data_IF_103517646175
#
_entry.id   IF_103517646175
#
_cell.length_a   1.000
_cell.length_b   1.000
_cell.length_c   1.000
_cell.angle_alpha   90.00
_cell.angle_beta   90.00
_cell.angle_gamma   90.00
#
_symmetry.space_group_name_H-M   'P 1'
#
loop_
_entity.id
_entity.type
_entity.pdbx_description
1 polymer ?
#
# COMPACT_ATOMS: atom_id res chain seq x y z
N UNK A 1 21.38 34.28 -14.19
CA UNK A 1 20.83 33.70 -14.47
C UNK A 1 21.25 32.20 -14.37
N UNK A 2 22.58 32.38 -14.76
CA UNK A 2 23.23 31.04 -14.58
C UNK A 2 22.78 29.96 -13.50
N UNK A 3 23.53 30.44 -11.96
CA UNK A 3 23.42 30.10 -10.53
C UNK A 3 21.79 29.36 -10.25
N UNK A 4 20.55 30.00 -10.78
CA UNK A 4 19.54 29.64 -10.66
C UNK A 4 19.06 28.36 -11.88
N UNK A 5 19.83 28.38 -12.36
CA UNK A 5 19.44 27.16 -13.83
C UNK A 5 19.90 25.71 -13.06
N UNK A 6 21.37 25.67 -11.62
CA UNK A 6 21.88 25.24 -11.63
C UNK A 6 21.46 24.48 -10.03
N UNK A 7 21.02 25.35 -9.44
CA UNK A 7 19.52 24.73 -8.48
C UNK A 7 18.31 24.06 -8.84
N UNK A 8 17.80 24.51 -10.37
CA UNK A 8 16.84 23.55 -10.98
C UNK A 8 16.98 22.16 -10.91
N UNK A 9 18.33 22.40 -11.61
CA UNK A 9 19.15 21.25 -12.10
C UNK A 9 19.37 19.87 -10.91
N UNK A 10 19.79 20.81 -10.13
CA UNK A 10 20.42 19.83 -8.89
C UNK A 10 18.49 19.00 -8.02
N UNK A 11 17.93 19.91 -7.89
CA UNK A 11 16.57 19.65 -7.86
C UNK A 11 15.77 18.65 -8.51
N UNK A 12 16.33 18.74 -9.58
CA UNK A 12 15.87 17.57 -10.73
C UNK A 12 16.37 16.22 -10.54
N UNK A 13 17.63 16.76 -10.50
CA UNK A 13 18.39 15.16 -9.77
C UNK A 13 18.33 14.02 -8.79
N UNK A 14 18.34 15.02 -7.75
CA UNK A 14 17.63 14.80 -6.45
C UNK A 14 16.23 13.77 -6.69
N UNK A 15 14.89 14.59 -7.31
CA UNK A 15 13.74 14.10 -7.47
C UNK A 15 14.05 12.80 -8.52
N UNK A 16 14.89 12.89 -9.27
CA UNK A 16 15.04 11.34 -10.49
C UNK A 16 15.58 10.49 -9.51
N UNK A 17 16.89 10.93 -8.66
CA UNK A 17 17.36 9.97 -7.85
C UNK A 17 16.82 9.09 -7.48
N UNK A 18 15.46 9.84 -6.52
CA UNK A 18 15.14 9.27 -5.42
C UNK A 18 14.16 8.14 -6.11
N UNK A 19 13.20 8.61 -7.12
CA UNK A 19 12.26 8.06 -8.16
C UNK A 19 13.03 6.61 -8.39
N UNK A 20 14.12 6.73 -8.80
CA UNK A 20 14.89 5.74 -9.58
C UNK A 20 15.14 4.73 -8.48
N UNK A 21 15.45 5.06 -7.21
CA UNK A 21 15.95 4.50 -5.87
C UNK A 21 14.48 3.70 -5.47
N UNK A 22 13.15 4.06 -5.45
CA UNK A 22 12.29 3.88 -4.85
C UNK A 22 11.76 2.97 -6.15
N UNK A 23 12.22 3.06 -6.98
CA UNK A 23 11.71 1.81 -8.02
C UNK A 23 12.20 0.93 -7.98
N UNK A 24 13.69 0.75 -7.68
CA UNK A 24 14.97 -0.34 -7.80
C UNK A 24 14.14 -1.02 -6.30
N UNK A 25 14.16 -0.62 -5.59
CA UNK A 25 13.83 -1.28 -3.80
C UNK A 25 12.58 -1.95 -4.35
N UNK A 26 11.58 -1.27 -4.89
CA UNK A 26 10.24 -1.72 -5.18
C UNK A 26 10.50 -3.17 -5.92
N UNK A 27 11.32 -2.95 -6.82
CA UNK A 27 11.37 -4.29 -7.37
C UNK A 27 12.06 -5.44 -7.08
N UNK A 28 13.20 -5.17 -6.01
CA UNK A 28 14.13 -6.14 -5.49
C UNK A 28 12.86 -6.66 -4.20
N UNK A 29 12.41 -5.81 -3.83
CA UNK A 29 11.64 -6.71 -2.77
C UNK A 29 10.47 -7.52 -3.57
N UNK A 30 10.27 -7.07 -4.46
CA UNK A 30 9.02 -7.68 -5.65
C UNK A 30 9.32 -9.42 -5.95
N UNK A 31 10.66 -9.19 -6.35
CA UNK A 31 11.20 -10.31 -6.80
C UNK A 31 11.69 -11.30 -5.58
N UNK A 32 11.93 -11.00 -4.57
CA UNK A 32 12.13 -11.43 -3.31
C UNK A 32 10.98 -11.96 -2.61
N UNK A 33 9.83 -11.70 -2.92
CA UNK A 33 8.69 -12.34 -2.82
C UNK A 33 8.08 -13.22 -3.34
N UNK A 34 8.31 -13.05 -4.48
CA UNK A 34 7.99 -13.92 -5.69
C UNK A 34 8.81 -15.75 -5.40
N UNK A 35 10.48 -15.09 -5.10
CA UNK A 35 11.06 -16.44 -5.01
C UNK A 35 10.69 -17.13 -3.19
N UNK A 36 10.32 -16.52 -2.77
CA UNK A 36 9.42 -16.71 -0.99
C UNK A 36 8.56 -17.32 -1.06
N UNK A 37 7.69 -16.46 -1.50
CA UNK A 37 6.03 -17.11 -1.68
C UNK A 37 5.40 -17.16 -3.03
N UNK A 38 4.21 -17.81 -2.91
CA UNK A 38 3.92 -18.71 -4.05
C UNK A 38 2.14 -18.00 -3.94
N UNK A 39 1.25 -17.58 -5.02
CA UNK A 39 0.08 -16.63 -5.23
C UNK A 39 -0.68 -17.74 -4.54
N UNK A 40 -1.50 -17.87 -3.77
CA UNK A 40 -2.46 -19.31 -3.33
C UNK A 40 -4.12 -18.52 -3.70
N UNK A 41 -4.19 -17.54 -4.15
CA UNK A 41 -5.50 -17.06 -4.48
C UNK A 41 -5.33 -15.04 -4.34
N UNK A 42 -6.47 -14.87 -4.54
CA UNK A 42 -6.97 -13.28 -4.37
C UNK A 42 -8.28 -12.84 -3.40
N UNK A 43 -8.79 -11.81 -2.24
CA UNK A 43 -10.19 -11.79 -2.19
C UNK A 43 -10.80 -11.57 -3.00
N UNK A 44 -12.02 -12.10 -2.98
CA UNK A 44 -12.78 -11.73 -4.04
C UNK A 44 -14.04 -11.01 -3.33
N UNK A 45 -13.81 -11.15 -2.06
CA UNK A 45 -14.83 -10.18 -0.98
C UNK A 45 -14.55 -9.72 -0.06
N UNK A 46 -14.83 -9.00 0.60
CA UNK A 46 -14.70 -8.41 2.25
C UNK A 46 -16.28 -7.94 3.01
N UNK A 47 -16.04 -8.19 3.63
CA UNK A 47 -17.87 -7.86 4.52
C UNK A 47 -16.94 -7.52 6.24
N UNK A 48 -18.23 -6.71 6.39
CA UNK A 48 -17.49 -6.17 8.02
C UNK A 48 -19.45 -6.45 8.52
N UNK A 49 -18.93 -7.29 9.88
CA UNK A 49 -20.39 -7.50 10.95
C UNK A 49 -20.08 -6.78 11.90
N UNK A 50 -20.49 -5.08 11.88
CA UNK A 50 -20.12 -4.49 13.18
C UNK A 50 -21.09 -4.86 14.77
N UNK A 51 -21.83 -5.61 14.09
CA UNK A 51 -23.26 -5.85 14.89
C UNK A 51 -23.07 -7.78 15.16
N UNK A 52 -22.68 -8.36 16.39
CA UNK A 52 -22.12 -9.49 16.48
C UNK A 52 -24.00 -10.44 15.57
N UNK A 53 -24.01 -11.51 15.21
CA UNK A 53 -24.92 -12.21 14.85
C UNK A 53 -26.20 -11.30 13.77
N UNK A 54 -25.44 -10.02 13.56
CA UNK A 54 -26.33 -9.19 12.41
C UNK A 54 -26.26 -9.58 11.10
N UNK A 55 -27.18 -9.19 9.85
CA UNK A 55 -26.04 -8.86 8.60
C UNK A 55 -25.00 -8.28 8.37
N UNK A 56 -23.79 -8.35 7.79
CA UNK A 56 -22.92 -7.37 7.82
C UNK A 56 -22.97 -6.99 6.13
N UNK A 57 -22.05 -5.72 5.40
CA UNK A 57 -22.37 -4.96 4.96
C UNK A 57 -20.38 -5.04 3.88
N UNK A 58 -20.58 -5.43 2.63
CA UNK A 58 -19.68 -5.58 1.90
C UNK A 58 -18.72 -3.95 1.65
N UNK A 59 -17.11 -4.19 1.48
CA UNK A 59 -16.67 -2.90 1.33
C UNK A 59 -15.39 -3.49 0.56
N UNK A 60 -14.98 -2.18 -0.04
CA UNK A 60 -13.98 -2.65 -1.21
C UNK A 60 -12.52 -2.52 -0.55
N UNK A 61 -12.03 -2.07 0.55
CA UNK A 61 -10.96 -1.70 1.18
C UNK A 61 -11.67 -1.67 2.82
N UNK A 62 -10.71 -2.22 4.04
CA UNK A 62 -10.66 -2.36 5.38
C UNK A 62 -9.06 -2.25 5.50
N UNK A 63 -9.41 -1.76 7.17
CA UNK A 63 -7.66 -1.66 8.13
C UNK A 63 -7.48 -3.24 8.47
N UNK A 64 -6.63 -4.04 8.76
CA UNK A 64 -6.59 -5.11 9.18
C UNK A 64 -5.66 -4.58 11.02
N UNK A 65 -6.36 -4.36 11.47
CA UNK A 65 -6.19 -4.21 13.19
C UNK A 65 -5.42 -5.48 13.78
N UNK A 66 -5.45 -5.51 15.19
CA UNK A 66 -5.22 -6.29 15.84
C UNK A 66 -6.67 -6.49 16.42
N UNK A 67 -7.46 -6.17 16.59
CA UNK A 67 -8.97 -6.21 17.14
C UNK A 67 -9.85 -6.96 15.77
N UNK A 68 -9.40 -7.10 14.75
CA UNK A 68 -10.26 -7.58 13.23
C UNK A 68 -9.67 -6.35 12.53
N UNK A 69 -11.03 -6.64 11.66
CA UNK A 69 -11.48 -5.97 10.43
C UNK A 69 -12.11 -4.56 10.67
N UNK A 70 -11.51 -3.44 9.86
CA UNK A 70 -12.11 -2.21 10.44
C UNK A 70 -11.91 -1.60 9.40
N UNK A 71 -13.55 -0.74 9.41
CA UNK A 71 -14.14 0.42 8.73
C UNK A 71 -14.41 1.70 8.86
N UNK A 72 -13.86 2.87 8.64
CA UNK A 72 -14.45 4.17 8.85
C UNK A 72 -14.49 4.09 10.17
N UNK A 73 -13.58 3.70 11.19
CA UNK A 73 -13.82 3.75 12.69
C UNK A 73 -14.62 2.22 13.38
N UNK A 74 -15.00 1.80 12.95
CA UNK A 74 -16.20 0.56 12.82
C UNK A 74 -15.40 -0.69 13.20
N UNK A 75 -15.34 -1.40 14.24
CA UNK A 75 -14.38 -2.57 14.00
C UNK A 75 -15.62 -3.77 14.11
N UNK A 76 -15.11 -4.64 13.44
CA UNK A 76 -15.88 -6.07 13.31
C UNK A 76 -16.19 -7.37 14.75
N UNK A 77 -16.86 -7.84 14.22
CA UNK A 77 -17.69 -8.58 15.80
C UNK A 77 -18.67 -9.68 15.46
#
# INVERSE_FOLDING_TARGET
MLNFIDERLKILLGIAASLGLKYAVTALMRRQRDELFELVGVVEQLVCYPVKSCQGFEVQEAECTHDGLQVLGITDR
#
